data_IF_992079147463
#
_entry.id   IF_992079147463
#
_cell.length_a   1.000
_cell.length_b   1.000
_cell.length_c   1.000
_cell.angle_alpha   90.00
_cell.angle_beta   90.00
_cell.angle_gamma   90.00
#
_symmetry.space_group_name_H-M   'P 1'
#
loop_
_entity.id
_entity.type
_entity.pdbx_description
1 polymer ?
#
# COMPACT_ATOMS: atom_id res chain seq x y z
N UNK A 1 6.58 -3.23 20.63
CA UNK A 1 5.92 -4.03 19.61
C UNK A 1 4.16 -3.64 19.93
N UNK A 2 3.80 -3.14 20.73
CA UNK A 2 2.59 -2.27 20.61
C UNK A 2 1.73 -1.34 19.87
N UNK A 3 2.99 -0.67 19.77
CA UNK A 3 2.38 1.15 19.36
C UNK A 3 2.42 0.35 17.01
N UNK A 4 3.03 -0.44 16.96
CA UNK A 4 2.80 -1.40 15.50
C UNK A 4 1.86 -1.88 15.25
N UNK A 5 1.19 -2.56 16.45
CA UNK A 5 -0.36 -3.01 16.11
C UNK A 5 -1.18 -2.29 16.56
N UNK A 6 -1.08 -0.92 17.33
CA UNK A 6 -1.91 -0.10 17.17
C UNK A 6 -2.28 0.46 15.74
N UNK A 7 -1.01 0.92 15.34
CA UNK A 7 -1.54 1.46 13.16
C UNK A 7 -1.82 0.46 12.97
N UNK A 8 -1.53 -0.99 12.93
CA UNK A 8 -1.57 -1.71 12.02
C UNK A 8 -3.41 -2.02 12.30
N UNK A 9 -3.46 -2.21 13.58
CA UNK A 9 -5.34 -2.09 13.94
C UNK A 9 -6.03 -0.43 13.28
N UNK A 10 -5.47 0.50 13.23
CA UNK A 10 -6.04 2.02 13.24
C UNK A 10 -5.96 1.87 10.94
N UNK A 11 -4.99 1.17 11.05
CA UNK A 11 -4.70 1.17 9.44
C UNK A 11 -6.05 0.57 8.91
N UNK A 12 -6.26 -1.03 9.84
CA UNK A 12 -7.47 -1.57 9.07
C UNK A 12 -8.33 -0.81 9.47
N UNK A 13 -8.83 0.23 9.97
CA UNK A 13 -9.87 0.85 10.65
C UNK A 13 -10.25 1.57 9.65
N UNK A 14 -9.03 2.96 9.27
CA UNK A 14 -9.17 3.51 8.22
C UNK A 14 -9.54 2.88 6.39
N UNK A 15 -8.69 1.82 6.35
CA UNK A 15 -9.19 0.93 5.21
C UNK A 15 -10.43 0.32 4.81
N UNK A 16 -11.06 -0.02 6.27
CA UNK A 16 -12.73 -0.24 6.53
C UNK A 16 -13.37 1.30 5.93
N UNK A 17 -13.06 2.23 6.44
CA UNK A 17 -14.01 3.28 6.16
C UNK A 17 -13.62 4.06 4.91
N UNK A 18 -12.60 4.14 4.43
CA UNK A 18 -12.37 4.51 2.71
C UNK A 18 -12.66 3.69 2.02
N UNK A 19 -12.80 2.57 2.23
CA UNK A 19 -14.08 1.55 1.33
C UNK A 19 -15.23 1.61 1.03
N UNK A 20 -16.04 1.76 2.47
CA UNK A 20 -17.54 2.53 2.67
C UNK A 20 -17.52 3.61 2.15
N UNK A 21 -16.92 4.85 2.15
CA UNK A 21 -16.61 6.27 1.68
C UNK A 21 -16.48 5.92 0.74
N UNK A 22 -15.67 5.30 -0.59
CA UNK A 22 -15.90 5.31 -1.97
C UNK A 22 -16.95 4.63 -2.54
N UNK A 23 -17.48 3.17 -1.72
CA UNK A 23 -18.83 2.73 -2.51
C UNK A 23 -20.05 3.88 -2.09
N UNK A 24 -20.01 4.93 -1.27
CA UNK A 24 -21.05 5.82 -0.66
C UNK A 24 -20.79 7.00 -2.25
N UNK A 25 -20.05 7.59 -2.38
CA UNK A 25 -19.46 8.26 -3.53
C UNK A 25 -19.80 7.74 -5.08
N UNK A 26 -19.48 6.13 -4.70
CA UNK A 26 -19.87 5.73 -6.27
C UNK A 26 -21.81 5.33 -6.36
N UNK A 27 -22.08 5.49 -5.26
CA UNK A 27 -24.02 4.85 -5.15
C UNK A 27 -24.65 6.37 -5.38
N UNK A 28 -24.22 7.63 -5.40
CA UNK A 28 -24.34 8.98 -5.17
C UNK A 28 -24.00 9.46 -6.66
N UNK A 29 -22.89 9.03 -7.16
CA UNK A 29 -22.89 9.66 -8.86
C UNK A 29 -23.74 8.74 -9.94
N UNK A 30 -23.95 7.09 -9.15
CA UNK A 30 -24.75 6.65 -10.28
C UNK A 30 -26.50 7.07 -10.07
N UNK A 31 -26.84 7.62 -8.93
CA UNK A 31 -28.32 8.08 -8.84
C UNK A 31 -28.40 9.46 -9.34
N UNK A 32 -27.31 10.28 -9.62
CA UNK A 32 -27.23 12.00 -9.85
C UNK A 32 -27.20 11.81 -11.41
N UNK A 33 -26.39 10.73 -11.81
CA UNK A 33 -26.65 10.71 -13.07
C UNK A 33 -26.70 9.25 -13.83
N UNK A 34 -28.00 8.66 -13.96
CA UNK A 34 -28.37 7.61 -14.47
C UNK A 34 -27.78 7.22 -15.76
N UNK A 35 -28.03 8.70 -16.65
CA UNK A 35 -27.70 7.85 -17.64
C UNK A 35 -26.29 7.76 -18.24
N UNK A 36 -25.60 7.96 -17.65
CA UNK A 36 -23.79 7.87 -17.13
C UNK A 36 -23.52 6.56 -16.68
N UNK A 37 -24.17 5.98 -16.24
CA UNK A 37 -23.62 4.58 -15.35
C UNK A 37 -22.71 3.76 -15.84
N UNK A 38 -22.65 3.83 -17.63
CA UNK A 38 -21.13 3.22 -18.05
C UNK A 38 -20.30 3.84 -17.80
N UNK A 39 -20.30 4.52 -18.51
CA UNK A 39 -19.06 5.72 -18.25
C UNK A 39 -18.48 6.16 -16.64
N UNK A 40 -19.42 5.97 -16.34
CA UNK A 40 -18.88 5.86 -14.68
C UNK A 40 -18.23 4.87 -14.21
N UNK A 41 -18.88 3.82 -14.30
CA UNK A 41 -18.27 2.20 -14.14
C UNK A 41 -16.84 2.19 -14.88
N UNK A 42 -16.70 2.75 -16.03
CA UNK A 42 -15.78 2.65 -17.31
C UNK A 42 -14.38 3.10 -16.63
N UNK A 43 -14.47 4.45 -16.27
CA UNK A 43 -13.64 5.45 -15.25
C UNK A 43 -13.13 4.66 -14.22
N UNK A 44 -13.92 4.80 -13.17
CA UNK A 44 -13.75 3.86 -11.99
C UNK A 44 -13.23 2.47 -11.67
N UNK A 45 -13.08 1.80 -12.65
CA UNK A 45 -12.21 0.76 -13.34
C UNK A 45 -11.23 1.20 -13.11
N UNK A 46 -10.93 1.90 -14.22
CA UNK A 46 -9.50 2.35 -15.25
C UNK A 46 -8.66 3.19 -13.74
N UNK A 47 -9.41 3.92 -13.08
CA UNK A 47 -8.84 5.00 -12.76
C UNK A 47 -8.39 3.72 -10.99
N UNK A 48 -9.46 2.67 -10.88
CA UNK A 48 -8.96 1.91 -9.68
C UNK A 48 -7.39 1.38 -10.31
N UNK A 49 -7.62 0.85 -11.30
CA UNK A 49 -6.48 0.12 -12.09
C UNK A 49 -5.10 0.83 -12.18
N UNK A 50 -5.38 2.15 -12.80
CA UNK A 50 -4.03 3.11 -12.55
C UNK A 50 -3.62 3.60 -11.07
N UNK A 51 -3.96 3.50 -9.98
CA UNK A 51 -4.00 3.89 -8.62
C UNK A 51 -2.98 2.43 -8.16
N UNK A 52 -3.60 0.89 -8.51
CA UNK A 52 -3.47 -0.22 -7.95
C UNK A 52 -2.41 -0.73 -8.61
N UNK A 53 -1.89 0.23 -10.19
CA UNK A 53 -0.50 0.06 -10.63
C UNK A 53 0.81 1.15 -10.04
N UNK A 54 -0.02 2.12 -9.25
CA UNK A 54 0.97 2.77 -8.50
C UNK A 54 1.32 2.52 -6.73
N UNK A 55 0.67 1.66 -6.86
CA UNK A 55 0.55 1.31 -5.15
C UNK A 55 1.89 0.64 -5.07
N UNK A 56 2.10 -0.53 -5.65
CA UNK A 56 4.03 -0.92 -5.37
C UNK A 56 5.11 0.25 -5.67
N UNK A 57 5.03 1.24 -6.32
CA UNK A 57 6.00 2.44 -5.97
C UNK A 57 6.21 3.07 -4.51
N UNK A 58 5.20 3.27 -4.05
CA UNK A 58 4.89 3.87 -2.55
C UNK A 58 5.50 2.32 -1.59
N UNK A 59 4.81 1.54 -1.84
CA UNK A 59 5.51 0.29 -1.25
C UNK A 59 7.31 0.21 -1.22
N UNK A 60 7.50 0.10 -2.15
CA UNK A 60 8.83 -0.51 -2.45
C UNK A 60 9.91 0.85 -1.79
N UNK A 61 9.51 2.50 -2.29
CA UNK A 61 9.61 3.49 -1.40
C UNK A 61 10.20 3.45 0.28
N UNK A 62 8.97 3.04 0.67
CA UNK A 62 8.96 2.94 2.40
C UNK A 62 9.39 2.19 2.65
N UNK A 63 9.58 0.61 2.30
CA UNK A 63 10.30 -0.33 2.97
C UNK A 63 11.46 -0.06 2.04
N UNK A 64 12.15 0.75 1.78
CA UNK A 64 13.25 1.06 1.59
C UNK A 64 14.09 1.73 2.36
N UNK A 65 13.28 2.73 2.57
CA UNK A 65 13.93 3.67 3.74
C UNK A 65 13.49 3.52 5.13
N UNK A 66 12.74 2.34 5.61
CA UNK A 66 12.66 1.54 6.38
C UNK A 66 13.46 0.70 6.64
N UNK A 67 14.42 -0.12 5.51
CA UNK A 67 15.28 -1.22 5.73
C UNK A 67 16.96 -0.06 5.81
N UNK A 68 16.55 1.25 5.33
CA UNK A 68 18.01 1.98 5.56
C UNK A 68 18.32 2.55 7.22
N UNK A 69 16.72 2.88 8.23
CA UNK A 69 16.51 3.05 9.13
C UNK A 69 17.23 2.32 10.34
N UNK A 70 16.82 0.68 9.53
CA UNK A 70 17.25 -0.40 10.77
C UNK A 70 19.04 -0.51 10.31
N UNK A 71 19.08 -0.50 9.54
CA UNK A 71 21.08 -0.44 8.94
C UNK A 71 21.26 0.68 9.71
N UNK A 72 21.11 1.66 9.98
CA UNK A 72 21.85 2.54 10.94
C UNK A 72 21.83 2.16 12.64
N UNK A 73 20.63 1.80 13.07
CA UNK A 73 20.28 1.44 14.54
C UNK A 73 21.09 -0.06 14.60
N UNK A 74 21.16 -1.09 13.52
CA UNK A 74 21.91 -2.45 13.99
C UNK A 74 23.15 -2.64 12.80
N UNK A 75 23.88 -1.56 12.80
CA UNK A 75 24.74 -1.31 11.88
C UNK A 75 26.40 -2.30 12.21
N UNK A 76 25.99 -2.97 13.20
CA UNK A 76 27.55 -4.27 13.42
C UNK A 76 26.01 -5.26 13.34
N UNK A 77 24.78 -5.73 13.11
CA UNK A 77 24.87 -7.08 12.81
C UNK A 77 24.72 -7.81 11.48
N UNK A 78 24.86 -8.71 11.27
CA UNK A 78 25.59 -10.21 10.40
C UNK A 78 24.03 -10.08 9.34
N UNK A 79 24.79 -9.69 7.69
CA UNK A 79 23.75 -9.32 6.36
C UNK A 79 23.18 -10.61 6.82
N UNK A 80 23.23 -11.57 7.21
CA UNK A 80 22.74 -13.00 7.03
C UNK A 80 20.76 -12.54 8.14
N UNK A 81 21.17 -12.10 9.07
CA UNK A 81 19.96 -11.57 9.80
C UNK A 81 19.35 -10.90 8.72
N UNK A 82 19.72 -9.91 8.06
CA UNK A 82 19.17 -9.28 7.12
C UNK A 82 18.93 -9.50 5.65
N UNK A 83 18.88 -10.35 5.47
CA UNK A 83 18.68 -11.21 4.06
C UNK A 83 17.86 -11.49 3.42
N UNK A 84 16.64 -11.94 4.47
CA UNK A 84 15.24 -12.11 4.47
C UNK A 84 14.22 -10.55 3.81
N UNK A 85 14.74 -9.49 3.78
CA UNK A 85 14.50 -8.08 3.35
C UNK A 85 15.30 -7.82 2.42
N UNK A 86 16.41 -8.19 2.13
CA UNK A 86 17.02 -7.83 0.71
C UNK A 86 16.14 -8.14 -0.16
N UNK A 87 15.94 -9.84 -0.01
CA UNK A 87 14.98 -10.49 -1.01
C UNK A 87 13.73 -9.69 -1.12
N UNK A 88 13.10 -9.42 -0.19
CA UNK A 88 11.74 -8.98 -0.13
C UNK A 88 11.77 -7.64 -1.04
N UNK A 89 12.90 -6.79 -0.39
CA UNK A 89 13.15 -5.46 -0.80
C UNK A 89 13.06 -5.31 -2.61
N UNK A 90 14.63 -7.14 -3.14
CA UNK A 90 14.50 -7.14 -4.40
C UNK A 90 13.47 -7.76 -5.29
N UNK A 91 12.35 -8.16 -4.29
CA UNK A 91 11.14 -8.29 -5.11
C UNK A 91 10.51 -7.33 -5.11
N UNK A 92 9.65 -6.42 -4.41
CA UNK A 92 9.48 -4.92 -4.97
C UNK A 92 10.06 -4.26 -5.98
N UNK A 93 11.20 -4.04 -5.66
CA UNK A 93 11.78 -3.75 -6.65
C UNK A 93 11.26 -3.88 -8.00
N UNK A 94 11.50 -5.02 -8.34
CA UNK A 94 11.16 -5.65 -9.76
C UNK A 94 9.76 -5.33 -10.08
N UNK A 95 8.54 -5.45 -8.82
CA UNK A 95 7.31 -5.27 -9.24
C UNK A 95 7.08 -3.80 -9.27
N UNK A 96 7.65 -2.80 -8.48
CA UNK A 96 7.85 -1.76 -9.12
C UNK A 96 8.46 -1.03 -10.78
N UNK A 97 9.20 -1.88 -10.96
CA UNK A 97 9.79 -1.73 -12.54
C UNK A 97 8.77 -1.79 -13.55
N UNK A 98 8.11 -2.88 -13.32
CA UNK A 98 6.87 -3.22 -14.11
C UNK A 98 5.48 -1.90 -13.64
N UNK A 99 5.58 -1.99 -12.58
CA UNK A 99 4.45 -0.89 -11.99
C UNK A 99 4.32 0.58 -12.74
N UNK A 100 5.77 0.80 -12.76
CA UNK A 100 6.15 1.90 -13.55
C UNK A 100 5.96 2.19 -14.59
N UNK A 101 5.66 1.06 -15.39
CA UNK A 101 5.84 0.74 -16.91
C UNK A 101 4.09 1.17 -17.16
N UNK A 102 4.23 0.15 -16.55
CA UNK A 102 2.30 0.46 -16.47
C UNK A 102 1.56 1.05 -16.26
N UNK A 103 2.04 2.38 -15.24
CA UNK A 103 1.13 3.03 -15.17
C UNK A 103 0.88 4.32 -15.97
N UNK A 104 2.44 4.47 -16.71
CA UNK A 104 2.77 5.35 -17.70
C UNK A 104 1.37 5.18 -19.24
N UNK A 105 1.55 3.85 -19.14
CA UNK A 105 0.78 3.61 -20.23
C UNK A 105 -1.19 3.72 -20.12
N UNK A 106 -1.27 3.85 -19.04
CA UNK A 106 -2.94 3.92 -18.52
C UNK A 106 -3.19 5.36 -18.48
N UNK A 107 -4.57 5.79 -19.72
CA UNK A 107 -5.28 6.95 -19.41
C UNK A 107 -6.58 6.59 -19.13
N UNK A 108 -7.18 7.04 -18.17
CA UNK A 108 -8.54 7.01 -18.17
C UNK A 108 -9.30 8.15 -18.66
N UNK A 109 -10.02 8.16 -19.72
CA UNK A 109 -11.14 9.10 -19.81
C UNK A 109 -12.23 9.23 -18.79
N UNK A 110 -12.07 10.68 -19.11
CA UNK A 110 -13.24 11.34 -17.90
C UNK A 110 -14.64 11.20 -18.55
N UNK A 111 -15.74 10.64 -17.26
CA UNK A 111 -16.96 11.16 -18.07
C UNK A 111 -17.32 12.67 -18.47
N UNK A 112 -17.73 12.51 -19.83
CA UNK A 112 -18.42 14.25 -20.08
C UNK A 112 -19.25 14.73 -19.74
N UNK A 113 -20.26 14.08 -19.54
CA UNK A 113 -21.12 15.00 -19.12
C UNK A 113 -21.54 14.71 -17.18
N UNK A 114 -20.84 14.83 -16.75
CA UNK A 114 -20.56 14.83 -15.41
C UNK A 114 -20.28 15.96 -14.30
N UNK A 115 -20.91 16.70 -13.55
CA UNK A 115 -20.08 17.67 -13.01
C UNK A 115 -19.02 17.62 -12.28
N UNK A 116 -17.95 18.26 -12.92
CA UNK A 116 -16.05 18.03 -12.64
C UNK A 116 -16.05 18.21 -11.39
N UNK A 117 -17.08 18.39 -10.15
CA UNK A 117 -17.22 18.23 -9.29
C UNK A 117 -16.97 17.05 -8.48
N UNK A 118 -18.27 16.08 -8.96
CA UNK A 118 -18.54 14.75 -8.49
C UNK A 118 -17.12 13.81 -9.06
N UNK A 119 -16.43 14.34 -9.90
CA UNK A 119 -15.26 13.79 -10.96
C UNK A 119 -14.42 13.15 -10.16
N UNK A 120 -14.15 15.00 -9.49
CA UNK A 120 -12.87 14.89 -8.84
C UNK A 120 -13.33 14.26 -7.08
N UNK A 121 -14.79 13.93 -6.32
CA UNK A 121 -14.98 13.60 -5.41
C UNK A 121 -14.77 12.00 -5.65
N UNK A 122 -15.29 11.40 -6.82
CA UNK A 122 -14.93 9.83 -7.03
C UNK A 122 -13.75 9.92 -7.08
N UNK A 123 -12.36 10.45 -7.88
CA UNK A 123 -10.98 10.51 -8.16
C UNK A 123 -10.44 10.49 -6.51
N UNK A 124 -10.76 11.16 -5.69
CA UNK A 124 -10.48 11.60 -4.82
C UNK A 124 -11.02 10.30 -3.47
N UNK A 125 -11.72 10.10 -3.67
CA UNK A 125 -12.69 8.76 -2.67
C UNK A 125 -12.14 7.59 -3.58
N UNK A 126 -11.62 7.39 -4.70
CA UNK A 126 -10.45 5.90 -5.00
C UNK A 126 -9.32 6.45 -4.71
N UNK A 127 -8.28 7.14 -4.92
CA UNK A 127 -7.34 7.52 -4.13
C UNK A 127 -7.24 7.18 -2.69
N UNK A 128 -8.10 7.59 -1.68
CA UNK A 128 -8.19 7.52 -0.14
C UNK A 128 -8.48 5.99 -0.15
N UNK A 129 -9.22 5.17 -1.07
CA UNK A 129 -9.01 3.77 -0.66
C UNK A 129 -7.97 3.19 -0.64
N UNK A 130 -7.26 3.56 -2.35
CA UNK A 130 -5.90 2.70 -2.23
C UNK A 130 -5.06 2.83 -1.64
N UNK A 131 -4.81 4.49 -0.99
CA UNK A 131 -3.46 4.65 0.11
C UNK A 131 -3.66 4.22 0.97
N UNK A 132 -5.02 3.60 1.82
CA UNK A 132 -5.24 3.05 3.20
C UNK A 132 -4.76 1.49 3.05
N UNK A 133 -5.35 1.25 1.67
CA UNK A 133 -5.20 -0.41 1.44
C UNK A 133 -3.21 -0.02 1.31
N UNK A 134 -2.38 0.38 0.47
CA UNK A 134 -1.13 0.73 1.06
C UNK A 134 -0.20 0.82 2.36
N UNK A 135 -0.84 1.20 2.92
CA UNK A 135 -0.84 1.75 4.26
C UNK A 135 -0.60 0.37 5.47
N UNK A 136 -2.20 0.02 5.18
CA UNK A 136 -2.29 -1.30 5.61
C UNK A 136 -1.29 -2.31 5.47
N UNK A 137 -0.79 -2.24 4.33
CA UNK A 137 0.14 -3.65 3.78
C UNK A 137 1.31 -3.24 4.18
N UNK A 138 1.75 -1.74 4.58
CA UNK A 138 3.42 -1.66 5.06
C UNK A 138 3.01 -2.00 5.90
N UNK A 139 2.21 -1.61 7.09
CA UNK A 139 2.37 -1.68 8.67
C UNK A 139 2.57 -3.33 8.60
N UNK A 140 1.75 -3.52 7.80
CA UNK A 140 1.48 -5.66 8.23
C UNK A 140 3.37 -6.10 7.49
N UNK A 141 3.84 -5.78 6.81
CA UNK A 141 5.41 -6.13 6.35
C UNK A 141 6.32 -6.02 7.23
N UNK A 142 5.85 -4.47 7.98
CA UNK A 142 7.12 -3.91 9.05
C UNK A 142 6.79 -4.62 10.66
N UNK A 143 5.56 -5.21 10.60
CA UNK A 143 5.03 -6.86 11.61
C UNK A 143 5.56 -7.63 11.47
N UNK A 144 5.97 -8.07 10.39
CA UNK A 144 6.57 -9.39 9.90
C UNK A 144 7.90 -9.25 10.43
N UNK A 145 7.91 -8.65 9.71
CA UNK A 145 10.03 -7.52 9.81
C UNK A 145 10.10 -7.89 10.96
N UNK A 146 9.62 -7.22 11.86
CA UNK A 146 9.97 -7.37 13.55
C UNK A 146 9.67 -8.34 14.13
N UNK A 147 8.65 -9.44 13.69
CA UNK A 147 8.56 -10.51 14.41
C UNK A 147 9.96 -11.25 13.89
N UNK A 148 10.22 -11.86 12.77
CA UNK A 148 11.04 -12.19 12.31
C UNK A 148 12.49 -11.70 12.86
N UNK A 149 13.39 -10.61 12.81
CA UNK A 149 14.42 -10.39 13.52
C UNK A 149 14.41 -10.70 15.08
N UNK A 150 13.10 -10.50 15.56
CA UNK A 150 13.20 -10.50 17.01
C UNK A 150 13.31 -12.38 17.36
N UNK A 151 12.82 -12.97 16.34
CA UNK A 151 12.78 -14.12 16.57
C UNK A 151 14.52 -15.06 16.07
N UNK A 152 15.12 -14.31 15.06
CA UNK A 152 16.42 -14.76 14.96
C UNK A 152 17.07 -14.44 16.01
N UNK A 153 17.46 -12.98 16.96
CA UNK A 153 17.88 -12.29 18.06
C UNK A 153 17.80 -13.23 18.88
N UNK A 154 16.92 -13.70 19.22
CA UNK A 154 16.49 -14.72 20.17
C UNK A 154 17.17 -16.22 20.32
N UNK A 155 17.54 -16.67 19.00
CA UNK A 155 17.75 -17.60 18.15
C UNK A 155 19.49 -17.52 18.74
N UNK A 156 19.92 -16.34 18.23
CA UNK A 156 21.59 -15.98 18.23
C UNK A 156 21.73 -15.96 20.07
N UNK A 157 21.00 -15.21 21.12
CA UNK A 157 21.28 -15.24 22.26
C UNK A 157 21.27 -16.40 23.04
N UNK A 158 20.18 -17.50 22.82
CA UNK A 158 20.39 -18.38 23.03
C UNK A 158 21.45 -19.66 22.58
N UNK A 159 21.90 -19.78 21.37
CA UNK A 159 23.01 -20.28 21.07
C UNK A 159 24.59 -19.66 21.77
N UNK A 160 24.99 -18.53 22.02
CA UNK A 160 25.96 -18.10 22.57
C UNK A 160 25.69 -18.62 24.62
N UNK A 161 24.64 -18.70 25.06
CA UNK A 161 24.25 -19.15 26.45
C UNK A 161 24.25 -20.78 26.74
N UNK A 162 24.64 -21.23 25.74
CA UNK A 162 25.30 -23.02 25.77
C UNK A 162 26.53 -23.05 25.48
N UNK A 163 27.77 -22.15 25.05
CA UNK A 163 28.97 -21.82 25.15
C UNK A 163 29.20 -21.77 26.29
#
# INVERSE_FOLDING_TARGET
MDELQVLLSESKKKMSSAYRHNTQVVDEIQGKYPGNWREINDFKICYTRLQTNLNPIKHYEVMKSFEEEIRKDFAEFPEEVFEKIMKFSEELKQLYGKSQSNAKNISCAKPENINPEDVTNLENSIKNYQSALVDFNIFNLKKQYYSNLKKKLENLAKNRSEE
#
